data_IF_645876452659
#
_entry.id   IF_645876452659
#
_cell.length_a   1.000
_cell.length_b   1.000
_cell.length_c   1.000
_cell.angle_alpha   90.00
_cell.angle_beta   90.00
_cell.angle_gamma   90.00
#
_symmetry.space_group_name_H-M   'P 1'
#
loop_
_entity.id
_entity.type
_entity.pdbx_description
1 polymer ?
#
# COMPACT_ATOMS: atom_id res chain seq x y z
N UNK A 1 -66.93 -0.62 27.39
CA UNK A 1 -66.19 -1.19 25.99
C UNK A 1 -65.19 0.08 26.07
N UNK A 2 -64.21 -0.66 26.52
CA UNK A 2 -63.39 0.92 26.56
C UNK A 2 -62.55 0.35 25.35
N UNK A 3 -61.59 1.66 24.35
CA UNK A 3 -60.62 1.16 23.41
C UNK A 3 -59.75 1.91 24.05
N UNK A 4 -58.35 0.77 24.05
CA UNK A 4 -56.52 1.29 24.12
C UNK A 4 -56.21 1.51 23.20
N UNK A 5 -55.76 3.04 22.70
CA UNK A 5 -55.51 3.32 22.17
C UNK A 5 -53.59 2.98 22.00
N UNK A 6 -52.71 2.41 21.39
CA UNK A 6 -51.46 1.83 21.59
C UNK A 6 -50.86 2.44 20.71
N UNK A 7 -50.27 3.83 21.63
CA UNK A 7 -49.43 4.63 20.82
C UNK A 7 -47.94 3.85 20.29
N UNK A 8 -47.67 4.09 19.17
CA UNK A 8 -46.29 3.54 18.86
C UNK A 8 -45.91 4.11 18.85
N UNK A 9 -44.70 4.54 20.11
CA UNK A 9 -43.04 5.17 19.57
C UNK A 9 -42.61 5.26 18.45
N UNK A 10 -42.36 5.53 17.60
CA UNK A 10 -41.26 5.22 16.51
C UNK A 10 -40.04 6.01 16.67
N UNK A 11 -39.33 5.04 17.86
CA UNK A 11 -37.62 5.81 17.83
C UNK A 11 -36.96 6.00 17.07
N UNK A 12 -36.37 7.21 15.84
CA UNK A 12 -35.39 7.43 14.68
C UNK A 12 -34.87 7.50 15.58
N UNK A 13 -34.12 6.35 15.65
CA UNK A 13 -32.63 6.04 15.97
C UNK A 13 -31.51 6.71 14.58
N UNK A 14 -31.52 8.05 15.32
CA UNK A 14 -30.32 8.30 14.13
C UNK A 14 -29.17 8.11 14.38
N UNK A 15 -28.68 7.19 13.22
CA UNK A 15 -27.68 6.80 12.99
C UNK A 15 -26.61 8.13 12.62
N UNK A 16 -25.76 8.60 14.21
CA UNK A 16 -24.82 9.76 13.60
C UNK A 16 -23.94 9.00 12.93
N UNK A 17 -23.66 9.05 11.47
CA UNK A 17 -22.79 9.03 10.94
C UNK A 17 -21.60 9.76 11.37
N UNK A 18 -20.46 8.90 11.68
CA UNK A 18 -19.32 9.30 12.34
C UNK A 18 -18.51 10.24 11.11
N UNK A 19 -18.19 11.07 11.21
CA UNK A 19 -17.87 11.65 9.99
C UNK A 19 -16.73 11.25 10.15
N UNK A 20 -15.50 11.02 9.53
CA UNK A 20 -13.94 10.70 9.70
C UNK A 20 -13.30 12.04 9.98
N UNK A 21 -12.35 11.82 10.53
CA UNK A 21 -11.55 13.53 10.95
C UNK A 21 -10.62 13.86 9.46
N UNK A 22 -11.63 15.32 8.91
CA UNK A 22 -10.91 16.04 7.76
C UNK A 22 -9.18 16.28 8.10
N UNK A 23 -8.16 15.83 7.29
CA UNK A 23 -7.02 16.14 7.41
C UNK A 23 -6.78 17.81 7.46
N UNK A 24 -6.44 18.43 8.07
CA UNK A 24 -5.71 20.09 8.46
C UNK A 24 -5.16 20.43 7.04
N UNK A 25 -5.03 21.92 7.25
CA UNK A 25 -4.11 22.17 6.09
C UNK A 25 -2.61 21.80 6.11
N UNK A 26 -2.05 21.72 7.48
CA UNK A 26 -0.33 21.17 7.73
C UNK A 26 -0.50 19.60 7.18
N UNK A 27 -1.81 19.04 6.77
CA UNK A 27 -1.20 17.45 6.55
C UNK A 27 -0.15 17.54 5.30
N UNK A 28 0.29 16.54 5.50
CA UNK A 28 1.58 15.89 4.54
C UNK A 28 1.28 14.67 3.72
N UNK A 29 1.31 14.49 2.68
CA UNK A 29 1.18 12.89 2.46
C UNK A 29 2.26 12.60 1.39
N UNK A 30 3.03 11.68 1.62
CA UNK A 30 4.31 11.52 1.40
C UNK A 30 4.42 10.26 0.87
N UNK A 31 5.17 9.98 -0.39
CA UNK A 31 5.66 8.47 -0.68
C UNK A 31 7.17 8.07 -0.03
N UNK A 32 6.89 7.12 0.37
CA UNK A 32 8.21 6.39 1.14
C UNK A 32 8.52 5.59 0.41
N UNK A 33 9.92 5.43 -0.19
CA UNK A 33 10.47 4.14 -0.64
C UNK A 33 11.49 3.88 0.33
N UNK A 34 11.89 2.14 0.17
CA UNK A 34 12.84 1.78 1.03
C UNK A 34 13.88 1.70 0.13
N UNK A 35 15.25 1.26 0.27
CA UNK A 35 16.08 0.59 -0.50
C UNK A 35 16.35 -0.88 -0.34
N UNK A 36 16.42 -1.50 -1.50
CA UNK A 36 16.74 -2.96 -1.60
C UNK A 36 17.91 -3.29 -0.10
N UNK A 37 17.60 -4.69 0.02
CA UNK A 37 17.72 -4.75 1.53
C UNK A 37 18.64 -7.03 0.91
N UNK A 38 19.53 -7.22 1.25
CA UNK A 38 20.27 -8.36 0.27
C UNK A 38 19.84 -9.97 1.23
N UNK A 39 19.45 -9.94 2.11
CA UNK A 39 19.29 -10.76 3.41
C UNK A 39 17.78 -11.92 3.57
N UNK A 40 17.11 -10.99 2.81
CA UNK A 40 15.77 -11.59 2.47
C UNK A 40 15.18 -12.03 0.84
N UNK A 41 15.05 -13.15 0.48
CA UNK A 41 14.26 -12.38 -1.12
C UNK A 41 13.24 -11.70 -1.53
N UNK A 42 12.63 -11.27 -0.30
CA UNK A 42 11.63 -9.95 -0.78
C UNK A 42 12.07 -8.98 -0.65
N UNK A 43 13.03 -8.60 -0.07
CA UNK A 43 12.99 -7.04 0.22
C UNK A 43 14.47 -6.81 -0.89
N UNK A 44 15.16 -7.47 -2.03
CA UNK A 44 15.87 -7.29 -2.85
C UNK A 44 15.20 -6.58 -3.71
N UNK A 45 13.76 -6.42 -3.81
CA UNK A 45 13.12 -5.34 -4.74
C UNK A 45 13.08 -3.86 -4.12
N UNK A 46 13.29 -3.45 -3.19
CA UNK A 46 13.14 -2.46 -2.18
C UNK A 46 11.63 -2.47 -2.17
N UNK A 47 11.16 -0.95 -1.29
CA UNK A 47 9.59 -1.43 -0.99
C UNK A 47 8.78 0.16 -1.34
N UNK A 48 7.88 0.41 -1.68
CA UNK A 48 6.84 1.46 -1.55
C UNK A 48 5.45 1.51 -0.59
N UNK A 49 5.14 2.82 0.23
CA UNK A 49 4.30 2.74 1.16
C UNK A 49 3.82 4.49 1.69
N UNK A 50 2.87 4.65 1.58
CA UNK A 50 2.36 6.10 1.66
C UNK A 50 2.27 6.47 2.93
N UNK A 51 3.00 7.90 3.52
CA UNK A 51 2.96 8.57 4.54
C UNK A 51 1.97 9.57 4.51
N UNK A 52 1.08 9.37 5.71
CA UNK A 52 0.21 10.64 6.42
C UNK A 52 0.24 10.98 7.34
N UNK A 53 1.07 12.37 7.28
CA UNK A 53 1.12 13.26 9.02
C UNK A 53 0.48 14.35 8.79
N UNK A 54 -0.23 14.47 9.94
CA UNK A 54 -0.93 15.83 10.46
C UNK A 54 -0.92 16.09 11.79
N UNK A 55 0.04 16.45 12.40
CA UNK A 55 0.38 17.44 13.30
C UNK A 55 -0.65 17.92 14.30
N UNK A 56 -1.61 18.59 13.54
CA UNK A 56 -2.95 18.79 14.40
C UNK A 56 -4.17 17.73 15.08
N UNK A 57 -3.56 16.59 14.09
CA UNK A 57 -4.76 15.64 14.31
C UNK A 57 -3.70 14.93 15.40
N UNK A 58 -2.84 14.93 15.52
CA UNK A 58 -1.42 13.48 15.75
C UNK A 58 -1.35 12.61 14.94
N UNK A 59 -1.26 12.91 13.77
CA UNK A 59 -1.91 11.42 12.64
C UNK A 59 -0.64 11.33 12.41
N UNK A 60 0.47 10.34 12.54
CA UNK A 60 1.73 9.96 11.46
C UNK A 60 2.30 8.19 11.22
N UNK A 61 1.16 8.28 10.14
CA UNK A 61 1.09 6.62 9.99
C UNK A 61 1.08 6.56 8.57
N UNK A 62 1.71 4.82 8.42
CA UNK A 62 2.21 4.69 7.01
C UNK A 62 1.57 3.64 6.58
N UNK A 63 0.57 3.48 5.41
CA UNK A 63 0.16 2.54 4.72
C UNK A 63 0.91 1.89 3.93
N UNK A 64 0.86 0.42 3.93
CA UNK A 64 1.40 -0.33 3.30
C UNK A 64 0.74 -1.57 3.01
N UNK A 65 1.20 -1.47 1.34
CA UNK A 65 0.42 -2.59 0.84
C UNK A 65 1.09 -3.64 0.86
N UNK A 66 2.00 -4.44 1.43
CA UNK A 66 2.88 -5.22 1.18
C UNK A 66 2.74 -6.58 2.62
N UNK A 67 1.81 -6.29 3.56
CA UNK A 67 1.87 -7.28 4.65
C UNK A 67 0.77 -8.98 3.78
N UNK A 68 1.50 -9.78 4.38
CA UNK A 68 2.15 -11.03 3.74
C UNK A 68 1.98 -12.27 5.33
N UNK A 69 1.48 -13.22 5.33
CA UNK A 69 1.58 -14.09 5.84
C UNK A 69 2.55 -15.50 5.61
N UNK A 70 3.30 -15.79 5.92
CA UNK A 70 4.06 -16.87 5.25
C UNK A 70 3.90 -18.14 6.01
N UNK A 71 3.32 -18.32 7.06
CA UNK A 71 2.67 -18.96 8.04
C UNK A 71 1.87 -20.42 7.37
N UNK A 72 1.24 -20.14 5.68
CA UNK A 72 0.69 -20.59 4.84
C UNK A 72 1.17 -21.50 4.13
N UNK A 73 0.83 -22.84 4.15
CA UNK A 73 1.77 -24.03 3.73
C UNK A 73 1.99 -23.46 2.00
N UNK A 74 2.78 -24.63 1.31
CA UNK A 74 3.32 -24.13 0.46
C UNK A 74 3.30 -22.33 -0.52
N UNK A 75 3.68 -21.53 0.73
CA UNK A 75 3.99 -20.31 0.50
C UNK A 75 4.54 -19.65 -0.94
N UNK A 76 5.69 -20.21 -0.93
CA UNK A 76 6.57 -19.90 -2.52
C UNK A 76 6.20 -20.36 -3.67
N UNK A 77 5.40 -22.01 -3.87
CA UNK A 77 4.97 -22.52 -4.88
C UNK A 77 3.75 -21.28 -5.12
N UNK A 78 2.56 -21.06 -4.34
CA UNK A 78 1.25 -20.34 -4.41
C UNK A 78 1.64 -18.59 -5.03
N UNK A 79 3.08 -18.11 -4.43
CA UNK A 79 3.81 -17.06 -4.86
C UNK A 79 4.09 -17.01 -6.60
N UNK A 80 4.43 -17.54 -6.73
CA UNK A 80 4.97 -17.98 -8.39
C UNK A 80 3.94 -18.55 -9.29
N UNK A 81 2.26 -18.88 -8.29
CA UNK A 81 0.82 -19.24 -8.99
C UNK A 81 0.45 -17.82 -9.26
N UNK A 82 0.92 -17.01 -8.62
CA UNK A 82 -0.01 -15.72 -8.55
C UNK A 82 -1.39 -15.81 -7.41
N UNK A 83 -1.46 -17.26 -6.23
CA UNK A 83 -2.39 -17.24 -5.56
C UNK A 83 -1.90 -16.88 -4.29
N UNK A 84 -1.45 -15.91 -3.63
CA UNK A 84 -0.97 -14.96 -2.64
C UNK A 84 -2.28 -14.37 -2.38
N UNK A 85 -2.68 -13.92 -1.10
CA UNK A 85 -3.10 -12.47 -0.60
C UNK A 85 -2.44 -11.86 0.12
N UNK A 86 -2.26 -10.65 0.16
CA UNK A 86 -1.82 -9.94 0.69
C UNK A 86 -2.64 -8.62 1.53
N UNK A 87 -2.14 -8.25 2.28
CA UNK A 87 -3.07 -7.29 2.76
C UNK A 87 -2.35 -5.91 2.97
N UNK A 88 -3.04 -4.20 2.89
CA UNK A 88 -2.63 -3.56 3.26
C UNK A 88 -2.86 -3.15 4.68
N UNK A 89 -1.45 -2.52 5.55
CA UNK A 89 -1.34 -2.71 6.78
C UNK A 89 -1.22 -1.65 7.16
N UNK A 90 -1.40 -0.48 8.56
CA UNK A 90 -1.39 0.32 9.07
C UNK A 90 -0.25 0.38 10.66
N UNK A 91 0.76 1.33 10.38
CA UNK A 91 1.55 1.27 11.73
C UNK A 91 2.42 2.62 11.68
N UNK A 92 2.52 3.16 12.85
CA UNK A 92 3.19 4.47 13.12
C UNK A 92 4.28 4.41 12.62
N UNK A 93 4.90 5.35 12.17
CA UNK A 93 5.99 6.20 11.13
C UNK A 93 7.11 5.66 12.21
N UNK A 94 7.20 6.03 13.58
CA UNK A 94 8.11 5.99 14.20
C UNK A 94 8.78 4.35 14.68
N UNK A 95 8.00 3.25 14.41
CA UNK A 95 7.94 1.60 14.53
C UNK A 95 8.43 1.49 12.91
N UNK A 96 8.10 1.81 12.05
CA UNK A 96 8.50 1.74 10.68
C UNK A 96 10.04 2.08 10.32
N UNK A 97 10.35 3.19 11.09
CA UNK A 97 11.55 3.81 10.81
C UNK A 97 12.30 2.51 11.30
N UNK A 98 11.77 2.34 12.53
CA UNK A 98 12.90 0.96 13.80
C UNK A 98 13.31 0.01 12.96
N UNK A 99 12.14 -0.70 12.27
CA UNK A 99 12.19 -1.43 11.59
C UNK A 99 13.22 -1.69 10.09
N UNK A 100 13.43 -0.43 9.46
CA UNK A 100 13.98 -0.19 8.18
C UNK A 100 15.39 0.03 9.04
N UNK A 101 15.76 0.51 10.14
CA UNK A 101 16.83 1.22 10.75
C UNK A 101 17.65 -0.25 10.91
N UNK A 102 17.00 -1.19 12.06
CA UNK A 102 17.38 -2.46 12.67
C UNK A 102 17.62 -3.18 11.12
N UNK A 103 16.89 -3.45 9.81
CA UNK A 103 17.46 -3.91 8.77
C UNK A 103 18.48 -3.28 8.20
N UNK A 104 18.99 -2.35 7.98
CA UNK A 104 19.90 -1.44 7.28
C UNK A 104 20.03 -0.93 6.20
N UNK A 105 18.45 -0.69 6.11
CA UNK A 105 17.88 -0.10 4.24
C UNK A 105 17.91 1.21 4.78
N UNK A 106 17.64 2.30 3.96
CA UNK A 106 18.10 3.44 3.69
C UNK A 106 16.19 3.33 3.36
N UNK A 107 15.69 4.75 3.64
CA UNK A 107 14.41 5.15 3.77
C UNK A 107 14.29 6.86 3.01
N UNK A 108 13.91 6.71 1.70
CA UNK A 108 13.54 8.41 1.29
C UNK A 108 12.26 8.51 1.39
N UNK A 109 11.90 9.75 1.64
CA UNK A 109 10.39 10.22 1.73
C UNK A 109 10.59 11.50 0.61
N UNK A 110 9.92 11.86 -0.12
CA UNK A 110 9.31 12.39 -1.15
C UNK A 110 7.55 13.21 -0.61
N UNK A 111 7.71 14.80 0.14
CA UNK A 111 6.68 14.85 0.25
C UNK A 111 5.74 15.54 -1.26
N UNK A 112 4.40 15.13 -1.40
CA UNK A 112 3.68 14.89 -2.69
C UNK A 112 2.91 16.58 -2.25
N UNK A 113 3.33 17.02 -3.54
CA UNK A 113 2.57 18.80 -3.85
C UNK A 113 1.15 18.51 -3.78
N UNK A 114 0.08 18.65 -2.87
CA UNK A 114 -1.25 17.99 -2.75
C UNK A 114 -1.93 19.41 -2.53
N UNK A 115 -3.41 20.02 -3.04
CA UNK A 115 -4.16 20.40 -2.62
C UNK A 115 -4.54 20.21 -1.52
N UNK A 116 -5.41 20.66 -0.60
CA UNK A 116 -6.13 19.93 0.41
C UNK A 116 -6.93 19.03 0.12
N UNK A 117 -8.01 19.37 -1.02
CA UNK A 117 -8.93 18.51 -1.49
C UNK A 117 -8.18 16.92 -2.05
N UNK A 118 -7.05 17.03 -2.55
CA UNK A 118 -6.37 15.88 -3.34
C UNK A 118 -6.10 15.51 -1.73
N UNK A 119 -5.36 16.21 -0.58
CA UNK A 119 -4.97 15.25 0.67
C UNK A 119 -6.10 14.74 1.14
N UNK A 120 -7.45 15.31 1.38
CA UNK A 120 -8.48 14.53 1.78
C UNK A 120 -9.12 13.40 1.03
N UNK A 121 -9.25 13.22 -0.61
CA UNK A 121 -9.43 12.43 -1.45
C UNK A 121 -8.44 10.94 -1.09
N UNK A 122 -7.18 11.54 -1.07
CA UNK A 122 -6.46 10.26 -0.66
C UNK A 122 -6.57 9.48 0.45
N UNK A 123 -6.52 10.54 1.96
CA UNK A 123 -7.07 10.50 2.93
C UNK A 123 -8.26 9.38 3.14
N UNK A 124 -9.43 9.90 2.65
CA UNK A 124 -10.79 8.80 1.84
C UNK A 124 -10.46 7.81 1.63
N UNK A 125 -9.65 7.51 0.68
CA UNK A 125 -9.54 6.45 0.06
C UNK A 125 -8.86 5.41 0.53
N UNK A 126 -7.76 5.80 1.66
CA UNK A 126 -6.78 4.68 2.54
C UNK A 126 -7.75 3.93 3.38
N UNK A 127 -8.47 4.92 3.98
CA UNK A 127 -9.14 4.82 4.77
C UNK A 127 -10.84 3.45 4.56
N UNK A 128 -11.04 3.82 3.09
CA UNK A 128 -12.01 2.82 2.95
C UNK A 128 -11.26 1.58 2.41
N UNK A 129 -9.99 1.66 1.67
CA UNK A 129 -9.04 0.39 1.23
C UNK A 129 -8.66 -0.09 2.98
N UNK A 130 -8.61 0.33 4.02
CA UNK A 130 -8.18 0.19 5.25
C UNK A 130 -9.29 -0.96 6.02
N UNK A 131 -10.51 -0.59 5.57
CA UNK A 131 -11.81 -1.43 5.89
C UNK A 131 -11.67 -3.21 6.06
N UNK A 132 -11.61 -3.98 7.03
CA UNK A 132 -11.47 -5.21 7.04
C UNK A 132 -12.18 -6.01 5.84
N UNK A 133 -13.02 -5.79 4.89
CA UNK A 133 -13.80 -6.00 4.09
C UNK A 133 -12.68 -5.63 2.45
N UNK A 134 -11.91 -4.71 2.56
CA UNK A 134 -11.65 -4.15 1.38
C UNK A 134 -9.63 -4.55 1.86
N UNK A 135 -9.68 -4.73 2.84
CA UNK A 135 -7.99 -4.72 3.00
C UNK A 135 -7.06 -5.66 2.64
N UNK A 136 -7.69 -7.09 2.37
CA UNK A 136 -6.94 -8.01 1.44
C UNK A 136 -7.16 -7.92 0.16
N UNK A 137 -6.50 -8.21 -0.56
CA UNK A 137 -6.13 -8.48 -2.10
C UNK A 137 -5.00 -9.71 -2.73
N UNK A 138 -5.97 -9.68 -3.94
CA UNK A 138 -5.04 -10.96 -4.64
C UNK A 138 -3.46 -10.17 -5.18
N UNK A 139 -2.16 -10.43 -4.75
CA UNK A 139 -1.12 -10.10 -5.25
C UNK A 139 -0.74 -10.71 -6.25
N UNK A 140 -0.24 -9.47 -7.46
CA UNK A 140 0.99 -9.72 -8.27
C UNK A 140 1.91 -8.78 -8.14
N UNK A 141 2.79 -9.89 -8.20
CA UNK A 141 4.35 -9.48 -8.56
C UNK A 141 4.40 -8.13 -9.50
N UNK A 142 4.19 -8.40 -11.12
CA UNK A 142 4.09 -7.18 -11.62
C UNK A 142 3.04 -5.83 -11.78
N UNK A 143 1.65 -6.72 -11.32
CA UNK A 143 0.18 -5.26 -11.72
C UNK A 143 -0.43 -4.94 -10.48
N UNK A 144 0.01 -5.93 -9.58
CA UNK A 144 -0.59 -5.69 -8.11
C UNK A 144 -0.38 -5.59 -6.80
N UNK A 145 0.43 -4.84 -6.55
CA UNK A 145 1.91 -4.61 -5.07
C UNK A 145 2.14 -3.71 -4.77
N UNK A 146 2.90 -3.71 -4.13
CA UNK A 146 3.50 -2.82 -2.97
C UNK A 146 3.65 -1.05 -3.67
N UNK A 147 3.71 -0.83 -4.89
CA UNK A 147 4.63 0.39 -5.69
C UNK A 147 3.06 0.36 -6.85
N UNK A 148 2.18 -0.80 -7.47
CA UNK A 148 1.22 -0.13 -8.17
C UNK A 148 -0.09 0.48 -7.24
N UNK A 149 -0.36 -0.10 -6.17
CA UNK A 149 -1.21 0.25 -5.25
C UNK A 149 -1.24 1.41 -4.73
N UNK A 150 -0.22 2.55 -4.22
CA UNK A 150 -0.08 3.66 -3.97
C UNK A 150 -0.05 4.97 -4.93
N UNK A 151 0.74 3.91 -6.52
CA UNK A 151 0.57 4.87 -7.97
C UNK A 151 -1.04 5.23 -7.96
N UNK A 152 -2.00 3.74 -8.10
CA UNK A 152 -3.18 3.88 -8.46
C UNK A 152 -4.09 4.24 -7.96
N UNK A 153 -3.59 5.03 -6.62
CA UNK A 153 -4.86 5.94 -5.49
C UNK A 153 -3.88 6.97 -6.18
N UNK A 154 -3.06 7.51 -6.17
CA UNK A 154 -2.57 8.96 -6.62
C UNK A 154 -2.93 9.46 -8.00
N UNK A 155 -2.70 8.84 -9.11
CA UNK A 155 -3.71 8.59 -10.12
C UNK A 155 -4.73 8.85 -10.16
N UNK A 156 -5.69 8.27 -9.21
CA UNK A 156 -7.50 8.28 -9.14
C UNK A 156 -7.72 9.72 -8.34
N UNK A 157 -7.11 9.79 -7.23
CA UNK A 157 -7.49 11.04 -6.34
C UNK A 157 -7.35 11.90 -6.47
N UNK A 158 -6.10 12.41 -7.69
CA UNK A 158 -5.55 13.79 -7.89
C UNK A 158 -6.54 14.38 -8.98
N UNK A 159 -6.08 15.62 -9.19
CA UNK A 159 -6.88 16.38 -9.97
C UNK A 159 -6.14 17.13 -11.41
N UNK A 160 -4.86 16.44 -11.15
CA UNK A 160 -3.53 16.14 -12.42
C UNK A 160 -3.62 14.81 -12.96
N UNK A 161 -2.50 14.95 -13.46
CA UNK A 161 -1.70 13.45 -13.59
C UNK A 161 -0.31 13.62 -13.12
N UNK A 162 0.43 12.10 -12.91
CA UNK A 162 1.51 11.56 -12.58
C UNK A 162 2.43 12.10 -13.12
N UNK A 163 3.44 13.02 -13.31
CA UNK A 163 4.45 12.73 -14.04
C UNK A 163 5.40 11.62 -13.38
N UNK A 164 5.71 10.59 -14.38
CA UNK A 164 6.40 9.35 -14.13
C UNK A 164 7.46 9.43 -15.25
N UNK A 165 8.93 10.11 -14.67
CA UNK A 165 10.00 10.50 -15.34
C UNK A 165 10.62 8.82 -15.25
N UNK A 166 10.74 7.95 -16.34
CA UNK A 166 11.24 6.94 -16.63
C UNK A 166 12.56 7.14 -17.48
N UNK A 167 13.39 7.11 -16.85
CA UNK A 167 14.83 6.99 -17.41
C UNK A 167 15.33 5.93 -18.43
N UNK A 168 14.39 4.70 -18.30
CA UNK A 168 14.93 3.73 -18.86
C UNK A 168 13.08 2.97 -19.92
N UNK A 169 13.30 3.25 -20.75
CA UNK A 169 12.02 2.69 -21.90
C UNK A 169 11.99 1.93 -22.54
N UNK A 170 12.92 0.92 -22.50
CA UNK A 170 13.23 -0.27 -23.16
C UNK A 170 13.63 -1.84 -22.28
N UNK A 171 13.40 -1.14 -20.87
CA UNK A 171 13.35 -2.39 -20.08
C UNK A 171 12.40 -3.08 -19.90
N UNK A 172 12.02 -4.60 -20.32
CA UNK A 172 11.17 -5.67 -19.82
C UNK A 172 11.29 -5.79 -18.27
N UNK A 173 10.12 -6.36 -17.74
CA UNK A 173 10.19 -6.90 -16.18
C UNK A 173 11.13 -7.76 -15.84
N UNK A 174 11.70 -8.74 -16.71
CA UNK A 174 12.90 -9.62 -16.49
C UNK A 174 14.12 -8.56 -16.25
N UNK A 175 14.32 -7.82 -17.32
CA UNK A 175 15.55 -6.84 -16.86
C UNK A 175 15.81 -6.08 -15.75
N UNK A 176 14.57 -5.63 -15.05
CA UNK A 176 14.37 -5.12 -14.28
C UNK A 176 14.68 -5.86 -12.65
N UNK A 177 14.15 -7.25 -12.79
CA UNK A 177 14.58 -8.24 -12.11
C UNK A 177 15.59 -8.70 -11.87
N UNK A 178 16.16 -9.11 -12.93
CA UNK A 178 17.51 -9.64 -13.15
C UNK A 178 18.42 -8.79 -12.47
N UNK A 179 18.40 -6.71 -12.51
CA UNK A 179 19.29 -6.04 -12.39
C UNK A 179 18.93 -6.30 -10.82
N UNK A 180 17.78 -6.46 -10.05
CA UNK A 180 17.89 -6.66 -8.63
C UNK A 180 18.45 -7.13 -7.60
N UNK A 181 18.32 -8.92 -8.56
CA UNK A 181 19.29 -9.67 -8.01
C UNK A 181 20.40 -10.26 -8.12
N UNK A 182 20.86 -9.38 -9.16
CA UNK A 182 22.33 -9.73 -9.78
C UNK A 182 23.26 -10.21 -9.15
N UNK A 183 22.94 -9.88 -7.73
CA UNK A 183 24.20 -10.23 -6.31
C UNK A 183 23.73 -11.49 -5.93
N UNK A 184 22.59 -12.31 -6.51
CA UNK A 184 22.10 -13.79 -5.80
C UNK A 184 21.83 -14.61 -7.67
N UNK A 185 22.78 -14.91 -7.96
CA UNK A 185 22.24 -15.72 -9.01
C UNK A 185 21.57 -17.22 -9.34
N UNK A 186 21.00 -17.54 -8.03
CA UNK A 186 20.30 -18.92 -7.84
C UNK A 186 18.77 -17.89 -7.58
N UNK A 187 18.88 -16.69 -6.81
CA UNK A 187 17.38 -16.01 -7.03
C UNK A 187 17.09 -15.68 -8.46
N UNK A 188 18.01 -15.25 -8.78
CA UNK A 188 18.10 -14.52 -10.62
C UNK A 188 17.33 -15.77 -11.24
N UNK A 189 17.88 -16.73 -11.23
CA UNK A 189 17.46 -17.68 -11.91
C UNK A 189 16.09 -18.86 -11.49
N UNK A 190 16.11 -18.61 -10.30
CA UNK A 190 14.49 -18.98 -9.44
C UNK A 190 13.40 -18.03 -9.79
N UNK A 191 13.28 -16.57 -10.08
CA UNK A 191 12.72 -16.21 -10.97
C UNK A 191 12.35 -15.99 -11.80
N UNK A 192 13.37 -16.22 -12.82
CA UNK A 192 13.33 -16.27 -14.60
C UNK A 192 12.39 -17.70 -14.39
N UNK A 193 12.84 -18.51 -13.99
CA UNK A 193 11.56 -19.97 -13.86
C UNK A 193 10.31 -19.44 -13.76
N UNK A 194 10.38 -18.99 -12.49
CA UNK A 194 9.01 -18.83 -11.62
C UNK A 194 7.96 -18.17 -12.25
N UNK A 195 8.59 -16.66 -13.10
CA UNK A 195 7.72 -15.31 -13.32
C UNK A 195 7.29 -16.08 -15.16
N UNK A 196 8.53 -16.43 -15.25
CA UNK A 196 8.39 -17.11 -16.94
C UNK A 196 8.25 -16.19 -18.38
N UNK A 197 7.20 -16.08 -18.99
CA UNK A 197 7.20 -15.10 -20.10
C UNK A 197 6.86 -14.13 -20.05
N UNK A 198 5.69 -13.89 -19.03
CA UNK A 198 4.78 -12.61 -18.57
C UNK A 198 6.54 -11.30 -18.49
N UNK A 199 7.05 -11.61 -17.68
CA UNK A 199 8.59 -10.99 -17.54
C UNK A 199 8.94 -10.59 -18.87
N UNK A 200 8.74 -10.72 -19.92
CA UNK A 200 9.22 -10.32 -21.03
C UNK A 200 8.59 -9.50 -21.51
N UNK A 201 7.87 -8.32 -20.80
CA UNK A 201 7.42 -7.35 -21.45
C UNK A 201 7.74 -6.29 -20.85
#
# INVERSE_FOLDING_TARGET
>A
MTKSIFLFLLGILSLSAIAQPKLSEEARISLMTSAPYDEEVFTVYGHAALRIYDPKQNIDYIFNYGIFDFSKPNFIYRFAKGETDYKLGVADFQDYVIEYQMRGSDITEQVLNLTQEEKEHIWDALLINYRPENRVYRYNFFFDNCATRPAAILEKEINGSVDYQYPYQSQTFRDLINYCTRNHPWLTFGCDLALGSPSDR
#
